data_IF_211749229311
#
_entry.id   IF_211749229311
#
_cell.length_a   1.000
_cell.length_b   1.000
_cell.length_c   1.000
_cell.angle_alpha   90.00
_cell.angle_beta   90.00
_cell.angle_gamma   90.00
#
_symmetry.space_group_name_H-M   'P 1'
#
loop_
_entity.id
_entity.type
_entity.pdbx_description
1 polymer ?
#
# COMPACT_ATOMS: atom_id res chain seq x y z
N UNK A 1 -41.80 17.27 -15.20
CA UNK A 1 -40.57 16.95 -14.70
C UNK A 1 -40.55 18.26 -13.74
N UNK A 2 -40.68 17.96 -12.24
CA UNK A 2 -40.57 18.97 -11.32
C UNK A 2 -39.04 19.39 -10.75
N UNK A 3 -38.97 20.39 -10.31
CA UNK A 3 -38.25 21.52 -9.79
C UNK A 3 -37.59 19.66 -8.83
N UNK A 4 -38.47 19.42 -8.30
CA UNK A 4 -37.90 18.19 -7.26
C UNK A 4 -37.62 16.66 -7.75
N UNK A 5 -37.99 16.59 -8.97
CA UNK A 5 -37.45 15.23 -9.87
C UNK A 5 -36.14 15.53 -9.78
N UNK A 6 -35.76 17.20 -10.60
CA UNK A 6 -34.29 17.74 -10.72
C UNK A 6 -33.50 17.73 -9.47
N UNK A 7 -33.64 18.00 -8.28
CA UNK A 7 -32.97 17.36 -6.82
C UNK A 7 -32.76 16.37 -6.81
N UNK A 8 -33.64 15.74 -6.95
CA UNK A 8 -33.66 14.18 -6.31
C UNK A 8 -32.89 13.55 -7.20
N UNK A 9 -32.82 13.78 -9.00
CA UNK A 9 -31.47 12.87 -10.16
C UNK A 9 -30.32 14.00 -9.74
N UNK A 10 -30.66 14.82 -9.23
CA UNK A 10 -29.07 15.43 -9.14
C UNK A 10 -28.01 15.06 -7.77
N UNK A 11 -29.20 14.72 -6.56
CA UNK A 11 -28.45 14.27 -5.40
C UNK A 11 -28.38 12.96 -5.60
N UNK A 12 -28.96 12.28 -6.52
CA UNK A 12 -28.54 10.82 -6.45
C UNK A 12 -27.30 10.33 -7.53
N UNK A 13 -27.71 11.35 -9.07
CA UNK A 13 -26.63 10.90 -9.82
C UNK A 13 -25.45 11.72 -9.63
N UNK A 14 -25.38 12.72 -9.15
CA UNK A 14 -24.37 13.42 -9.73
C UNK A 14 -22.97 12.94 -8.55
N UNK A 15 -23.19 12.23 -6.95
CA UNK A 15 -22.07 11.49 -6.71
C UNK A 15 -21.98 10.22 -7.27
N UNK A 16 -22.99 9.58 -7.56
CA UNK A 16 -22.64 8.39 -8.37
C UNK A 16 -22.06 8.54 -9.57
N UNK A 17 -22.09 9.42 -10.72
CA UNK A 17 -21.20 9.49 -11.38
C UNK A 17 -20.10 10.33 -11.40
N UNK A 18 -19.94 10.82 -10.09
CA UNK A 18 -18.38 10.83 -9.62
C UNK A 18 -17.67 10.54 -9.66
N UNK A 19 -18.04 8.85 -8.23
CA UNK A 19 -17.42 7.51 -8.01
C UNK A 19 -17.27 6.80 -9.61
N UNK A 20 -18.36 6.50 -10.34
CA UNK A 20 -17.88 5.86 -11.28
C UNK A 20 -17.05 6.49 -12.33
N UNK A 21 -16.74 8.12 -12.07
CA UNK A 21 -15.82 8.59 -13.33
C UNK A 21 -14.45 8.12 -12.66
N UNK A 22 -14.66 8.23 -11.10
CA UNK A 22 -12.99 8.41 -10.47
C UNK A 22 -12.67 6.37 -10.42
N UNK A 23 -14.24 5.88 -10.51
CA UNK A 23 -13.35 4.03 -10.80
C UNK A 23 -12.69 4.07 -11.59
N UNK A 24 -13.41 4.69 -12.81
CA UNK A 24 -12.68 4.41 -14.19
C UNK A 24 -11.21 5.20 -13.82
N UNK A 25 -10.91 6.32 -13.84
CA UNK A 25 -9.80 6.79 -13.37
C UNK A 25 -8.74 6.18 -12.57
N UNK A 26 -9.25 5.85 -11.29
CA UNK A 26 -8.16 5.16 -10.58
C UNK A 26 -7.90 3.55 -11.48
N UNK A 27 -8.78 2.82 -12.24
CA UNK A 27 -8.41 2.29 -12.93
C UNK A 27 -6.94 2.13 -14.53
N UNK A 28 -7.17 3.06 -14.86
CA UNK A 28 -6.29 3.73 -15.37
C UNK A 28 -4.68 4.04 -15.14
N UNK A 29 -5.08 4.90 -13.92
CA UNK A 29 -3.70 5.10 -12.64
C UNK A 29 -3.16 4.26 -12.39
N UNK A 30 -3.82 3.08 -12.22
CA UNK A 30 -3.01 1.93 -11.85
C UNK A 30 -2.06 1.19 -12.61
N UNK A 31 -0.41 1.15 -11.88
CA UNK A 31 0.43 0.42 -12.91
C UNK A 31 0.38 -0.87 -12.74
N UNK A 32 0.28 -1.28 -11.60
CA UNK A 32 -0.29 -2.89 -11.16
C UNK A 32 -0.87 -4.06 -12.13
N UNK A 33 -1.49 -2.70 -12.56
CA UNK A 33 -2.42 -4.28 -13.62
C UNK A 33 -1.97 -4.28 -14.81
N UNK A 34 -2.17 -5.50 -15.61
CA UNK A 34 -1.79 -6.13 -16.93
C UNK A 34 -2.55 -5.16 -17.81
N UNK A 35 -2.22 -4.65 -19.07
CA UNK A 35 -3.20 -3.71 -19.42
C UNK A 35 -4.57 -4.44 -19.96
N UNK A 36 -4.82 -6.15 -19.78
CA UNK A 36 -6.06 -6.99 -20.61
C UNK A 36 -6.85 -7.08 -19.29
N UNK A 37 -6.17 -6.95 -18.47
CA UNK A 37 -6.68 -7.28 -17.23
C UNK A 37 -8.13 -5.92 -16.92
N UNK A 38 -6.68 -4.67 -16.91
CA UNK A 38 -7.25 -3.55 -16.89
C UNK A 38 -8.55 -3.10 -17.95
N UNK A 39 -9.22 -3.69 -19.10
CA UNK A 39 -10.05 -3.10 -20.05
C UNK A 39 -10.86 -4.32 -19.45
N UNK A 40 -10.67 -5.43 -18.93
CA UNK A 40 -11.72 -6.61 -18.43
C UNK A 40 -12.71 -5.74 -17.10
N UNK A 41 -11.52 -4.79 -16.45
CA UNK A 41 -12.36 -4.22 -15.07
C UNK A 41 -12.96 -3.51 -15.92
N UNK A 42 -12.86 -2.41 -16.86
CA UNK A 42 -13.58 -1.46 -17.19
C UNK A 42 -14.36 -1.46 -17.90
N UNK A 43 -14.51 -2.79 -18.63
CA UNK A 43 -16.00 -3.23 -19.34
C UNK A 43 -17.08 -4.36 -17.85
N UNK A 44 -16.33 -4.63 -16.90
CA UNK A 44 -17.25 -4.83 -15.61
C UNK A 44 -17.34 -3.60 -15.09
N UNK A 45 -17.46 -2.55 -14.56
CA UNK A 45 -17.67 -1.22 -14.48
C UNK A 45 -18.16 -0.43 -15.20
N UNK A 46 -18.19 -1.13 -16.23
CA UNK A 46 -19.04 -0.17 -17.42
C UNK A 46 -20.80 -0.69 -17.48
N UNK A 47 -20.63 -2.10 -17.18
CA UNK A 47 -21.88 -2.85 -17.54
C UNK A 47 -22.42 -3.29 -16.52
N UNK A 48 -21.91 -2.76 -15.00
CA UNK A 48 -22.07 -3.33 -13.88
C UNK A 48 -21.92 -2.05 -12.80
N UNK A 49 -22.20 -1.10 -13.13
CA UNK A 49 -21.90 0.38 -12.30
C UNK A 49 -22.15 -0.03 -10.73
N UNK A 50 -23.06 -0.48 -10.46
CA UNK A 50 -23.24 -0.34 -8.79
C UNK A 50 -22.04 -2.13 -8.09
N UNK A 51 -22.43 -3.00 -9.09
CA UNK A 51 -21.23 -4.07 -8.62
C UNK A 51 -20.04 -3.93 -8.91
N UNK A 52 -20.15 -3.65 -10.09
CA UNK A 52 -18.70 -3.72 -10.60
C UNK A 52 -17.68 -2.59 -9.91
N UNK A 53 -18.41 -1.69 -9.86
CA UNK A 53 -17.32 -0.68 -8.80
C UNK A 53 -17.14 -1.32 -7.30
N UNK A 54 -18.47 -2.08 -6.80
CA UNK A 54 -18.22 -2.78 -5.78
C UNK A 54 -17.40 -4.00 -5.48
N UNK A 55 -16.86 -4.82 -6.56
CA UNK A 55 -16.24 -5.77 -6.49
C UNK A 55 -14.93 -5.44 -6.93
N UNK A 56 -14.58 -4.55 -7.72
CA UNK A 56 -13.31 -3.79 -7.84
C UNK A 56 -12.59 -2.58 -6.26
N UNK A 57 -13.33 -2.20 -6.16
CA UNK A 57 -13.06 -1.39 -4.52
C UNK A 57 -12.43 -2.94 -3.65
N UNK A 58 -13.42 -4.03 -3.65
CA UNK A 58 -12.74 -5.10 -2.68
C UNK A 58 -11.69 -5.71 -3.30
N UNK A 59 -11.81 -5.90 -4.59
CA UNK A 59 -10.30 -6.46 -5.40
C UNK A 59 -9.03 -5.33 -5.22
N UNK A 60 -9.08 -4.16 -5.01
CA UNK A 60 -7.92 -2.94 -4.93
C UNK A 60 -6.85 -3.37 -3.50
N UNK A 61 -6.15 -3.94 -3.98
CA UNK A 61 -4.74 -4.16 -3.16
C UNK A 61 -4.32 -2.67 -2.21
N UNK A 62 -4.03 -2.78 -1.53
CA UNK A 62 -3.17 -1.42 -0.69
C UNK A 62 -2.24 -1.18 -1.25
N UNK A 63 -1.68 0.04 -1.28
CA UNK A 63 -0.34 0.29 -2.21
C UNK A 63 -0.70 0.21 -3.66
N UNK A 64 -1.81 0.25 -4.79
CA UNK A 64 -2.20 -0.05 -5.60
C UNK A 64 -1.42 1.33 -6.30
N UNK A 65 -0.82 2.68 -6.04
CA UNK A 65 -0.38 3.56 -6.83
C UNK A 65 1.07 3.87 -6.21
N UNK A 66 1.95 4.54 -7.23
CA UNK A 66 3.01 4.43 -6.57
C UNK A 66 3.17 5.60 -5.39
N UNK A 67 2.52 6.35 -5.16
CA UNK A 67 2.04 7.42 -4.34
C UNK A 67 1.89 6.79 -2.95
N UNK A 68 0.87 5.38 -2.92
CA UNK A 68 0.39 4.90 -2.02
C UNK A 68 1.69 4.03 -1.33
N UNK A 69 2.40 3.53 -1.79
CA UNK A 69 3.30 2.76 -1.40
C UNK A 69 4.97 3.78 -0.98
N UNK A 70 5.06 4.56 -1.46
CA UNK A 70 5.77 5.93 -1.05
C UNK A 70 5.25 5.98 0.24
N UNK A 71 3.98 6.48 0.29
CA UNK A 71 3.41 6.96 1.88
C UNK A 71 4.21 5.41 2.72
N UNK A 72 3.47 4.49 2.57
CA UNK A 72 3.44 2.85 3.11
C UNK A 72 4.88 2.83 3.22
N UNK A 73 5.79 3.23 2.93
CA UNK A 73 7.27 2.66 2.69
C UNK A 73 7.72 3.96 4.13
N UNK A 74 7.87 5.25 3.95
CA UNK A 74 7.51 6.32 4.61
C UNK A 74 7.43 6.33 6.22
N UNK A 75 5.95 6.05 6.32
CA UNK A 75 5.37 5.58 7.74
C UNK A 75 5.97 4.50 8.39
N UNK A 76 6.49 3.27 7.16
CA UNK A 76 6.81 1.85 7.62
C UNK A 76 8.89 2.50 7.85
N UNK A 77 9.14 3.56 7.61
CA UNK A 77 10.82 3.64 8.38
C UNK A 77 10.78 4.79 9.40
N UNK A 78 9.59 5.62 9.13
CA UNK A 78 9.73 6.46 10.26
C UNK A 78 9.12 5.35 11.66
N UNK A 79 8.16 4.82 11.74
CA UNK A 79 8.24 3.61 12.80
C UNK A 79 9.27 2.85 13.45
N UNK A 80 10.04 2.16 12.15
CA UNK A 80 11.56 1.43 12.56
C UNK A 80 12.11 2.58 12.93
N UNK A 81 12.38 3.56 12.96
CA UNK A 81 13.75 4.50 13.00
C UNK A 81 13.25 4.98 14.86
N UNK A 82 11.80 4.83 15.28
CA UNK A 82 11.46 5.50 16.51
C UNK A 82 11.63 4.24 17.22
N UNK A 83 11.92 2.99 17.20
CA UNK A 83 11.60 1.96 18.06
C UNK A 83 13.41 1.13 17.76
N UNK A 84 13.92 1.17 16.53
CA UNK A 84 15.04 0.96 16.10
C UNK A 84 16.16 1.28 17.85
N UNK A 85 16.99 0.40 18.34
CA UNK A 85 17.85 0.41 19.78
C UNK A 85 18.77 1.55 18.94
N UNK A 86 18.72 2.70 19.89
CA UNK A 86 20.06 3.88 19.56
C UNK A 86 21.00 3.30 20.00
N UNK A 87 21.58 2.97 20.64
CA UNK A 87 22.84 2.57 21.03
C UNK A 87 23.14 0.65 20.40
N UNK A 88 24.57 0.89 20.22
CA UNK A 88 25.34 -0.18 19.34
C UNK A 88 24.92 -1.65 20.21
N UNK A 89 25.42 -1.17 21.71
CA UNK A 89 25.57 -1.91 22.64
C UNK A 89 23.90 -3.06 22.19
N UNK A 90 22.96 -2.03 22.30
CA UNK A 90 21.55 -2.89 22.10
C UNK A 90 21.10 -4.04 20.71
N UNK A 91 21.74 -3.06 20.15
CA UNK A 91 21.66 -3.56 18.50
C UNK A 91 22.16 -4.92 18.51
N UNK A 92 23.79 -5.31 19.39
CA UNK A 92 24.28 -6.52 18.99
C UNK A 92 23.82 -7.71 20.07
N UNK A 93 22.98 -6.84 21.27
CA UNK A 93 22.78 -8.05 22.44
C UNK A 93 21.10 -8.28 21.62
N UNK A 94 20.32 -7.71 20.72
CA UNK A 94 19.59 -8.20 20.56
C UNK A 94 20.04 -9.32 18.97
N UNK A 95 20.77 -8.87 18.06
CA UNK A 95 22.25 -9.48 17.07
C UNK A 95 22.00 -10.94 17.97
N UNK A 96 22.90 -11.30 18.96
CA UNK A 96 23.10 -12.65 19.94
C UNK A 96 21.75 -13.17 19.90
N UNK A 97 20.90 -12.59 20.87
CA UNK A 97 19.82 -13.00 21.25
C UNK A 97 19.00 -13.81 19.94
N UNK A 98 19.08 -13.55 18.60
CA UNK A 98 18.53 -14.01 17.63
C UNK A 98 19.24 -15.15 16.84
N UNK A 99 20.81 -14.87 17.51
CA UNK A 99 21.92 -16.14 16.69
C UNK A 99 21.07 -17.09 17.77
N UNK A 100 21.31 -16.65 19.48
CA UNK A 100 21.62 -18.39 20.25
C UNK A 100 19.88 -19.00 20.06
N UNK A 101 19.13 -17.87 19.24
CA UNK A 101 17.83 -18.74 19.51
C UNK A 101 17.89 -19.40 18.13
N UNK A 102 18.93 -19.73 17.08
CA UNK A 102 18.85 -19.95 15.88
C UNK A 102 18.09 -19.48 14.93
N UNK A 103 17.98 -18.37 14.79
CA UNK A 103 17.24 -17.40 13.76
C UNK A 103 18.27 -16.98 13.13
N UNK A 104 19.15 -16.75 13.63
CA UNK A 104 20.44 -16.70 12.43
C UNK A 104 21.67 -17.80 12.50
N UNK A 105 22.36 -17.84 11.64
CA UNK A 105 23.61 -18.60 10.72
C UNK A 105 24.53 -17.66 11.75
N UNK A 106 25.36 -18.47 12.13
CA UNK A 106 27.28 -18.12 12.42
C UNK A 106 27.53 -17.13 11.23
N UNK A 107 27.43 -17.62 10.17
CA UNK A 107 27.69 -16.32 9.17
C UNK A 107 27.39 -15.30 8.92
N UNK A 108 25.70 -15.29 9.31
CA UNK A 108 24.61 -14.31 8.95
C UNK A 108 25.05 -13.13 10.33
N UNK A 109 25.25 -13.65 11.10
CA UNK A 109 25.64 -12.92 12.72
C UNK A 109 26.81 -12.12 12.02
N UNK A 110 27.77 -12.93 11.78
CA UNK A 110 29.42 -12.06 11.93
C UNK A 110 29.39 -10.86 10.75
N UNK A 111 28.29 -11.18 9.78
CA UNK A 111 28.33 -10.06 8.60
C UNK A 111 27.29 -9.14 9.80
N UNK A 112 26.11 -9.13 10.04
CA UNK A 112 25.81 -7.81 10.62
C UNK A 112 26.51 -7.38 11.85
N UNK A 113 27.10 -7.93 12.90
CA UNK A 113 27.92 -7.98 13.59
C UNK A 113 29.30 -6.40 13.47
N UNK A 114 29.57 -7.14 12.27
CA UNK A 114 30.69 -6.41 11.62
C UNK A 114 30.00 -4.96 10.99
N UNK A 115 28.68 -5.16 10.34
CA UNK A 115 27.94 -3.77 9.91
C UNK A 115 27.58 -3.36 10.70
N UNK A 116 27.25 -3.42 12.09
CA UNK A 116 26.88 -2.93 12.98
C UNK A 116 28.48 -1.98 13.68
N UNK A 117 29.18 -2.75 14.08
CA UNK A 117 30.58 -1.76 14.41
C UNK A 117 31.16 -1.51 13.75
N UNK A 118 30.96 -1.32 12.36
CA UNK A 118 31.41 0.00 10.86
C UNK A 118 30.59 0.51 11.57
N UNK A 119 29.10 0.77 11.54
CA UNK A 119 28.35 1.89 11.20
C UNK A 119 28.86 3.10 12.91
N UNK A 120 29.21 2.31 13.44
CA UNK A 120 29.12 3.21 15.29
C UNK A 120 31.04 3.92 15.16
N UNK A 121 31.31 3.55 14.16
CA UNK A 121 32.77 3.79 14.12
C UNK A 121 33.22 5.27 13.05
N UNK A 122 31.94 5.06 12.17
CA UNK A 122 31.56 6.41 11.21
C UNK A 122 31.13 7.59 11.56
#
# INVERSE_FOLDING_TARGET
MSFWDFFWLLVIWLPLMMVWMFALFDIFRRDDLKGWLKALWVVVVILLPFFGTLIYLIARPAGATVAEREAIDESSRAFVAKYAPDNVAEQLRVLADLHDRGKLTDTEFETEKARVLGAAAS
#
